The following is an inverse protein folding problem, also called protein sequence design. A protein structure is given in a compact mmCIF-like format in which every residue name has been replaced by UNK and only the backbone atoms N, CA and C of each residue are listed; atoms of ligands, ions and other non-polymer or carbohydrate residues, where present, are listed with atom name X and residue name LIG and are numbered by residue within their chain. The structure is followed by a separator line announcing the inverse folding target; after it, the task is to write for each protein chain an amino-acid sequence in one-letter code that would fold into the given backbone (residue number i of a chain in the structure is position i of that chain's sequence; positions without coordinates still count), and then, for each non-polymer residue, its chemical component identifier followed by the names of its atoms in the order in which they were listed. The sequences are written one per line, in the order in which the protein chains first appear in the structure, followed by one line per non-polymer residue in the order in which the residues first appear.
data_IF_402376095802
#
_entry.id   IF_402376095802
#
_cell.length_a   1.000
_cell.length_b   1.000
_cell.length_c   1.000
_cell.angle_alpha   90.00
_cell.angle_beta   90.00
_cell.angle_gamma   90.00
#
_symmetry.space_group_name_H-M   'P 1'
#
loop_
_entity.id
_entity.type
_entity.pdbx_description
1 polymer ?
#
# COMPACT_ATOMS: atom_id res chain seq x y z
N UNK A 1 -6.97 18.36 -9.66
CA UNK A 1 -8.14 18.57 -10.12
C UNK A 1 -8.07 18.62 -11.44
N UNK A 2 -8.40 18.32 -12.48
CA UNK A 2 -8.35 17.90 -13.66
C UNK A 2 -7.55 16.83 -13.92
N UNK A 3 -7.44 15.99 -15.11
CA UNK A 3 -8.67 15.43 -16.09
C UNK A 3 -8.56 13.61 -15.46
N UNK A 4 -10.10 13.44 -15.32
CA UNK A 4 -10.51 12.03 -15.69
C UNK A 4 -11.29 12.00 -16.64
N UNK A 5 -10.79 12.06 -18.06
CA UNK A 5 -11.71 11.96 -19.08
C UNK A 5 -10.34 11.19 -19.84
N UNK A 6 -11.41 10.52 -20.90
CA UNK A 6 -10.76 9.29 -21.55
C UNK A 6 -10.48 8.11 -21.24
N UNK A 7 -11.37 7.36 -21.02
CA UNK A 7 -11.37 5.88 -20.81
C UNK A 7 -12.89 5.08 -21.21
N UNK A 8 -13.95 5.56 -21.59
CA UNK A 8 -15.33 4.98 -21.77
C UNK A 8 -15.88 5.89 -23.46
N UNK A 9 -14.56 5.32 -24.72
CA UNK A 9 -15.42 6.12 -25.56
C UNK A 9 -14.88 5.09 -26.41
N UNK A 10 -15.17 3.86 -26.58
CA UNK A 10 -15.31 2.72 -27.35
C UNK A 10 -16.74 2.20 -26.42
N UNK A 11 -17.79 2.83 -27.30
CA UNK A 11 -19.01 1.85 -27.28
C UNK A 11 -18.63 0.81 -28.61
N UNK A 12 -18.14 -0.50 -27.90
CA UNK A 12 -18.22 -1.57 -28.99
C UNK A 12 -19.50 -1.53 -28.97
N UNK A 13 -20.17 -0.98 -30.02
CA UNK A 13 -21.11 -1.30 -30.54
C UNK A 13 -21.46 -2.55 -31.06
N UNK A 14 -22.02 -3.43 -30.53
CA UNK A 14 -22.22 -4.78 -30.43
C UNK A 14 -22.61 -4.81 -31.42
N UNK A 15 -21.59 -5.35 -32.54
CA UNK A 15 -21.70 -5.67 -33.75
C UNK A 15 -23.16 -6.30 -33.82
N UNK A 16 -24.46 -5.38 -34.98
CA UNK A 16 -25.26 -5.48 -35.21
C UNK A 16 -25.65 -5.59 -36.73
N UNK A 17 -24.44 -5.82 -37.06
CA UNK A 17 -24.22 -6.30 -38.77
C UNK A 17 -24.60 -7.24 -38.63
N UNK A 18 -24.63 -8.58 -38.17
CA UNK A 18 -24.88 -9.59 -38.02
C UNK A 18 -26.34 -9.79 -37.77
N UNK A 19 -27.12 -9.13 -37.24
CA UNK A 19 -28.80 -8.94 -37.23
C UNK A 19 -29.66 -8.36 -38.42
N UNK A 20 -28.83 -7.50 -39.45
CA UNK A 20 -29.21 -6.91 -40.43
C UNK A 20 -29.32 -7.59 -41.64
N UNK A 21 -28.03 -8.72 -41.83
CA UNK A 21 -27.52 -8.78 -43.27
C UNK A 21 -28.61 -9.89 -43.84
N UNK A 22 -28.90 -11.01 -43.57
CA UNK A 22 -29.82 -11.90 -44.15
C UNK A 22 -31.14 -11.85 -43.99
N UNK A 23 -32.03 -11.12 -44.41
CA UNK A 23 -33.54 -11.00 -44.00
C UNK A 23 -33.97 -12.55 -44.95
N UNK A 24 -34.03 -14.03 -44.07
CA UNK A 24 -34.16 -15.16 -44.60
C UNK A 24 -35.14 -15.43 -45.79
N UNK A 25 -34.97 -15.62 -46.81
CA UNK A 25 -36.08 -15.10 -47.79
C UNK A 25 -37.26 -16.67 -47.80
N UNK A 26 -36.82 -17.26 -46.99
CA UNK A 26 -38.26 -18.20 -46.26
C UNK A 26 -39.29 -17.37 -45.40
N UNK A 27 -38.61 -16.21 -44.59
CA UNK A 27 -39.16 -15.36 -43.76
C UNK A 27 -39.94 -14.50 -44.45
N UNK A 28 -39.53 -13.97 -45.40
CA UNK A 28 -39.93 -12.83 -46.40
C UNK A 28 -40.76 -12.99 -47.19
N UNK A 29 -40.39 -13.75 -48.29
CA UNK A 29 -41.10 -15.28 -49.15
C UNK A 29 -43.03 -15.67 -48.60
N UNK A 30 -42.94 -15.81 -47.27
CA UNK A 30 -44.02 -16.74 -46.70
C UNK A 30 -44.19 -17.68 -47.43
N UNK A 31 -44.64 -18.63 -46.50
CA UNK A 31 -44.41 -20.23 -46.34
C UNK A 31 -45.72 -20.29 -47.24
N UNK A 32 -45.20 -20.79 -48.73
CA UNK A 32 -46.73 -21.11 -49.59
C UNK A 32 -47.29 -22.16 -48.53
N UNK A 33 -48.63 -22.42 -48.81
CA UNK A 33 -49.57 -22.92 -47.71
C UNK A 33 -49.70 -24.28 -48.86
N UNK A 34 -49.56 -25.55 -49.37
CA UNK A 34 -50.11 -25.90 -50.15
C UNK A 34 -51.63 -26.42 -49.76
N UNK A 35 -52.36 -25.84 -51.22
CA UNK A 35 -53.59 -26.03 -50.68
C UNK A 35 -54.21 -27.87 -50.95
N UNK A 36 -54.92 -28.27 -49.58
CA UNK A 36 -55.99 -29.66 -49.62
C UNK A 36 -56.05 -29.91 -51.12
N UNK A 37 -56.02 -31.13 -51.68
CA UNK A 37 -56.77 -31.68 -52.75
C UNK A 37 -57.91 -31.51 -52.78
N UNK A 38 -58.63 -31.39 -53.85
CA UNK A 38 -59.77 -31.40 -54.44
C UNK A 38 -60.03 -33.25 -54.29
N UNK A 39 -61.92 -32.61 -53.59
CA UNK A 39 -62.53 -34.45 -53.86
C UNK A 39 -62.35 -35.04 -55.27
N UNK A 40 -62.32 -36.42 -54.66
CA UNK A 40 -61.93 -36.89 -56.48
C UNK A 40 -63.63 -36.99 -57.31
N UNK A 41 -62.82 -36.76 -58.70
CA UNK A 41 -63.98 -36.19 -59.26
C UNK A 41 -64.60 -37.78 -60.11
N UNK A 42 -64.27 -38.49 -60.17
CA UNK A 42 -64.97 -40.08 -59.95
C UNK A 42 -65.79 -40.19 -58.53
N UNK A 43 -66.93 -40.83 -58.93
CA UNK A 43 -68.04 -40.99 -57.53
C UNK A 43 -67.52 -43.01 -57.47
N UNK A 44 -67.71 -43.45 -56.25
CA UNK A 44 -67.83 -44.97 -56.53
C UNK A 44 -69.18 -45.42 -56.27
N UNK A 45 -69.61 -46.35 -57.40
CA UNK A 45 -71.15 -46.57 -57.95
C UNK A 45 -71.31 -47.21 -56.35
N UNK A 46 -72.79 -46.77 -56.05
CA UNK A 46 -73.40 -47.41 -54.82
C UNK A 46 -73.73 -48.79 -54.93
N UNK A 47 -74.15 -49.80 -53.63
CA UNK A 47 -74.19 -50.97 -54.04
C UNK A 47 -75.82 -51.08 -54.33
N UNK A 48 -75.90 -52.07 -55.81
CA UNK A 48 -77.18 -52.23 -56.53
C UNK A 48 -77.01 -51.30 -57.82
N UNK A 49 -76.01 -50.40 -57.83
CA UNK A 49 -76.25 -49.39 -59.21
C UNK A 49 -75.85 -50.62 -60.32
N UNK A 50 -76.47 -50.26 -61.61
CA UNK A 50 -75.81 -50.71 -62.64
C UNK A 50 -74.80 -50.58 -63.26
N UNK A 51 -74.54 -51.83 -63.48
CA UNK A 51 -72.75 -52.17 -63.57
C UNK A 51 -71.92 -51.46 -64.43
N UNK A 52 -71.42 -50.26 -64.69
CA UNK A 52 -70.70 -49.64 -65.76
C UNK A 52 -69.94 -50.16 -66.71
N UNK A 53 -70.47 -49.41 -67.79
CA UNK A 53 -69.77 -49.93 -68.99
C UNK A 53 -68.67 -50.13 -68.90
N UNK A 54 -67.88 -50.76 -69.61
CA UNK A 54 -65.99 -51.20 -69.79
C UNK A 54 -65.63 -49.66 -70.52
N UNK A 55 -66.04 -49.01 -71.42
CA UNK A 55 -65.79 -47.65 -71.42
C UNK A 55 -66.12 -46.34 -70.67
N UNK A 56 -66.83 -46.81 -70.03
CA UNK A 56 -66.79 -45.73 -68.71
C UNK A 56 -65.70 -45.99 -67.31
N UNK A 57 -65.53 -47.33 -67.35
CA UNK A 57 -64.39 -47.77 -66.42
C UNK A 57 -63.14 -47.29 -66.88
N UNK A 58 -62.99 -47.67 -68.57
CA UNK A 58 -61.58 -46.80 -68.88
C UNK A 58 -61.75 -44.87 -68.92
N UNK A 59 -62.69 -45.05 -69.04
CA UNK A 59 -62.76 -43.34 -68.65
C UNK A 59 -62.25 -42.71 -67.30
N UNK A 60 -62.45 -43.72 -66.44
CA UNK A 60 -62.83 -43.12 -65.00
C UNK A 60 -61.41 -43.79 -64.46
N UNK A 61 -60.95 -44.52 -65.12
CA UNK A 61 -59.58 -44.89 -64.59
C UNK A 61 -58.35 -44.25 -65.61
N UNK A 62 -58.94 -43.48 -66.40
CA UNK A 62 -57.95 -42.19 -66.94
C UNK A 62 -58.17 -40.94 -65.86
N UNK A 63 -59.13 -40.78 -65.59
CA UNK A 63 -59.36 -39.66 -64.50
C UNK A 63 -58.42 -40.08 -63.13
N UNK A 64 -58.97 -41.04 -62.77
CA UNK A 64 -58.21 -41.61 -61.05
C UNK A 64 -56.11 -41.77 -61.49
N UNK A 65 -55.82 -41.95 -62.58
CA UNK A 65 -54.57 -42.13 -63.03
C UNK A 65 -53.96 -40.32 -63.06
N UNK A 66 -54.67 -39.63 -63.89
CA UNK A 66 -54.02 -37.90 -63.48
C UNK A 66 -54.50 -37.32 -62.00
N UNK A 67 -55.45 -37.94 -61.28
CA UNK A 67 -55.75 -37.30 -60.17
C UNK A 67 -54.03 -37.85 -58.92
N UNK A 68 -54.34 -39.24 -59.22
CA UNK A 68 -53.31 -39.87 -58.59
C UNK A 68 -51.60 -38.92 -58.84
N UNK A 69 -51.30 -38.55 -60.02
CA UNK A 69 -50.51 -38.09 -60.49
C UNK A 69 -50.40 -36.45 -59.94
N UNK A 70 -51.53 -36.08 -59.96
CA UNK A 70 -51.54 -34.76 -59.33
C UNK A 70 -51.36 -34.57 -57.96
N UNK A 71 -51.81 -35.61 -57.15
CA UNK A 71 -51.67 -35.78 -55.57
C UNK A 71 -50.33 -36.11 -55.31
N UNK A 72 -49.17 -36.98 -56.03
CA UNK A 72 -48.13 -37.42 -56.25
C UNK A 72 -47.28 -35.87 -56.42
N UNK A 73 -47.71 -35.27 -57.15
CA UNK A 73 -46.51 -34.04 -57.35
C UNK A 73 -46.87 -32.58 -56.15
N UNK A 74 -47.96 -33.09 -55.84
CA UNK A 74 -48.49 -32.09 -54.15
C UNK A 74 -47.81 -32.58 -53.06
N UNK A 75 -47.72 -33.71 -53.59
CA UNK A 75 -46.90 -34.59 -52.13
C UNK A 75 -45.46 -34.04 -51.96
N UNK A 76 -44.60 -34.08 -53.12
CA UNK A 76 -43.48 -33.97 -53.60
C UNK A 76 -43.03 -32.54 -53.37
N UNK A 77 -43.80 -31.97 -53.66
CA UNK A 77 -43.87 -30.54 -53.21
C UNK A 77 -44.04 -30.14 -51.41
N UNK A 78 -44.70 -30.96 -50.81
CA UNK A 78 -45.14 -30.61 -49.41
C UNK A 78 -43.66 -31.05 -49.08
N UNK A 79 -43.75 -32.56 -49.42
CA UNK A 79 -41.88 -33.27 -48.46
C UNK A 79 -40.87 -32.07 -48.74
N UNK A 80 -40.60 -31.54 -49.59
CA UNK A 80 -39.28 -30.47 -49.79
C UNK A 80 -39.76 -29.67 -49.24
N UNK A 81 -40.73 -29.18 -49.25
CA UNK A 81 -41.19 -27.46 -48.43
C UNK A 81 -40.73 -27.86 -46.89
N UNK A 82 -41.07 -29.04 -46.59
CA UNK A 82 -41.25 -29.35 -44.99
C UNK A 82 -39.52 -29.87 -44.81
N UNK A 83 -39.41 -30.43 -45.59
CA UNK A 83 -37.41 -30.56 -45.46
C UNK A 83 -37.11 -29.22 -45.39
N UNK A 84 -37.38 -27.95 -46.24
CA UNK A 84 -36.75 -26.93 -46.65
C UNK A 84 -36.84 -26.25 -45.07
N UNK A 85 -38.20 -25.91 -44.40
CA UNK A 85 -38.09 -25.57 -43.54
C UNK A 85 -37.85 -25.96 -42.22
N UNK A 86 -37.21 -27.51 -42.23
CA UNK A 86 -36.70 -28.14 -41.24
C UNK A 86 -35.07 -27.69 -41.34
N UNK A 87 -34.56 -27.70 -42.06
CA UNK A 87 -33.12 -27.64 -42.50
C UNK A 87 -32.86 -25.81 -41.90
N UNK A 88 -33.93 -24.75 -42.94
CA UNK A 88 -33.98 -23.44 -41.60
C UNK A 88 -34.37 -23.16 -40.72
N UNK A 89 -34.33 -23.84 -40.16
CA UNK A 89 -35.38 -23.56 -38.44
C UNK A 89 -33.68 -24.11 -37.79
N UNK A 90 -33.41 -25.16 -38.33
CA UNK A 90 -31.73 -25.75 -38.06
C UNK A 90 -30.79 -24.49 -37.92
N UNK A 91 -30.49 -23.72 -38.80
CA UNK A 91 -29.53 -22.98 -39.41
C UNK A 91 -30.24 -21.65 -38.20
N UNK A 92 -31.43 -21.71 -37.81
CA UNK A 92 -31.77 -20.80 -37.14
C UNK A 92 -31.22 -20.94 -35.52
N UNK A 93 -31.73 -21.59 -35.45
CA UNK A 93 -31.77 -22.52 -33.97
C UNK A 93 -29.71 -22.02 -33.65
N UNK A 94 -29.19 -22.97 -35.05
CA UNK A 94 -27.60 -22.96 -34.64
C UNK A 94 -26.75 -21.28 -34.90
N UNK A 95 -27.67 -20.28 -35.58
CA UNK A 95 -27.06 -18.67 -35.41
C UNK A 95 -27.51 -18.32 -34.09
N UNK A 96 -29.01 -18.59 -33.08
CA UNK A 96 -29.40 -18.32 -32.13
C UNK A 96 -28.57 -18.75 -31.08
N UNK A 97 -27.85 -19.81 -31.44
CA UNK A 97 -26.71 -20.76 -30.31
C UNK A 97 -25.38 -19.86 -30.13
N UNK A 98 -25.17 -19.36 -31.22
CA UNK A 98 -23.95 -18.26 -31.61
C UNK A 98 -24.01 -16.77 -31.00
N UNK A 99 -25.22 -16.87 -30.88
CA UNK A 99 -25.11 -15.62 -30.38
C UNK A 99 -25.48 -15.38 -29.14
N UNK A 100 -25.92 -16.60 -28.10
CA UNK A 100 -26.06 -16.52 -26.86
C UNK A 100 -24.46 -17.03 -26.16
N UNK A 101 -23.56 -17.95 -27.19
CA UNK A 101 -22.50 -18.18 -26.84
C UNK A 101 -21.61 -16.80 -26.78
N UNK A 102 -21.64 -15.48 -27.59
CA UNK A 102 -20.81 -14.11 -28.26
C UNK A 102 -21.54 -13.86 -26.35
N UNK A 103 -22.55 -13.50 -26.28
CA UNK A 103 -23.27 -12.66 -25.37
C UNK A 103 -22.72 -13.41 -23.60
N UNK A 104 -22.99 -14.29 -23.20
CA UNK A 104 -22.09 -15.42 -22.20
C UNK A 104 -20.83 -14.78 -22.42
N UNK A 105 -19.91 -14.77 -23.20
CA UNK A 105 -18.70 -14.94 -23.10
C UNK A 105 -18.34 -13.54 -23.12
N UNK A 106 -18.74 -11.80 -23.59
CA UNK A 106 -18.65 -10.81 -23.11
C UNK A 106 -19.61 -10.39 -21.89
N UNK A 107 -20.27 -10.95 -21.59
CA UNK A 107 -21.03 -10.94 -19.72
C UNK A 107 -20.09 -11.70 -19.14
N UNK A 108 -19.34 -12.43 -19.62
CA UNK A 108 -18.07 -13.14 -18.27
C UNK A 108 -16.64 -12.34 -18.75
N UNK A 109 -16.30 -12.07 -19.67
CA UNK A 109 -15.53 -10.98 -20.23
C UNK A 109 -15.28 -9.34 -18.92
N UNK A 110 -16.83 -9.07 -18.81
CA UNK A 110 -17.44 -7.91 -18.55
C UNK A 110 -17.47 -7.79 -16.89
N UNK A 111 -17.50 -9.02 -16.69
CA UNK A 111 -17.51 -9.84 -15.01
C UNK A 111 -16.22 -9.58 -14.72
N UNK A 112 -14.81 -10.05 -15.23
CA UNK A 112 -13.68 -10.26 -14.66
C UNK A 112 -12.68 -8.42 -14.60
N UNK A 113 -13.27 -8.09 -15.92
CA UNK A 113 -13.03 -6.69 -15.85
C UNK A 113 -13.59 -6.02 -14.84
N UNK A 114 -14.62 -5.89 -14.23
CA UNK A 114 -15.52 -5.02 -12.96
C UNK A 114 -14.45 -6.12 -11.90
N UNK A 115 -13.81 -7.31 -11.36
CA UNK A 115 -13.73 -7.41 -10.72
C UNK A 115 -12.16 -6.95 -10.39
N UNK A 116 -11.71 -6.97 -11.35
CA UNK A 116 -10.10 -6.32 -11.44
C UNK A 116 -10.13 -4.75 -11.51
N UNK A 117 -11.54 -4.21 -11.57
CA UNK A 117 -11.36 -2.63 -11.43
C UNK A 117 -11.76 -2.54 -10.33
N UNK A 118 -12.49 -3.31 -9.64
CA UNK A 118 -12.90 -3.28 -7.74
C UNK A 118 -11.67 -3.37 -6.90
N UNK A 119 -11.12 -4.48 -7.56
CA UNK A 119 -9.63 -4.61 -6.94
C UNK A 119 -8.59 -3.51 -6.75
N UNK A 120 -8.63 -3.39 -7.82
CA UNK A 120 -7.59 -2.05 -8.37
C UNK A 120 -8.10 -0.70 -7.86
N UNK A 121 -9.44 -0.43 -7.24
CA UNK A 121 -9.83 0.38 -6.43
C UNK A 121 -9.37 0.06 -5.23
N UNK A 122 -9.60 -1.24 -4.71
CA UNK A 122 -9.36 -0.90 -3.44
C UNK A 122 -8.06 -1.35 -2.97
N UNK A 123 -6.66 -1.44 -3.57
CA UNK A 123 -5.44 -0.77 -3.50
C UNK A 123 -5.42 0.58 -3.24
N UNK A 124 -5.92 1.46 -4.48
CA UNK A 124 -5.89 2.53 -4.29
C UNK A 124 -6.09 3.65 -3.37
N UNK A 125 -7.06 2.95 -2.78
CA UNK A 125 -8.18 3.50 -1.59
C UNK A 125 -7.01 3.07 -0.31
N UNK A 126 -6.25 1.70 0.11
CA UNK A 126 -5.78 1.52 0.77
C UNK A 126 -4.27 2.69 0.58
N UNK A 127 -3.67 2.82 -0.41
CA UNK A 127 -2.66 3.56 -0.80
C UNK A 127 -3.08 5.24 -0.02
N UNK A 128 -4.47 5.51 -0.64
CA UNK A 128 -4.40 6.51 0.20
C UNK A 128 -4.74 6.76 1.64
N UNK A 129 -5.27 6.31 2.20
CA UNK A 129 -5.32 5.38 3.61
C UNK A 129 -3.68 5.93 4.13
N UNK A 130 -2.52 4.78 3.58
CA UNK A 130 -1.40 5.33 4.29
C UNK A 130 -0.62 6.30 3.98
N UNK A 131 -1.09 6.97 2.81
CA UNK A 131 -0.47 8.44 2.54
C UNK A 131 -1.10 9.46 3.27
N UNK A 132 -2.24 9.42 3.77
CA UNK A 132 -2.98 10.22 4.81
C UNK A 132 -2.11 10.17 6.08
N UNK A 133 -1.96 8.65 6.31
CA UNK A 133 -1.34 8.39 7.81
C UNK A 133 0.41 9.15 7.30
N UNK A 134 0.99 8.74 6.01
CA UNK A 134 2.12 9.95 6.47
C UNK A 134 2.02 10.84 6.35
N UNK A 135 1.26 11.43 5.63
CA UNK A 135 1.06 12.85 5.88
C UNK A 135 0.75 13.72 7.21
N UNK A 136 -0.35 12.67 8.30
CA UNK A 136 -0.66 13.16 9.60
C UNK A 136 0.91 13.47 10.61
N UNK A 137 1.65 11.87 10.58
CA UNK A 137 3.02 12.10 10.96
C UNK A 137 4.29 12.84 10.55
N UNK A 138 4.01 13.99 9.06
CA UNK A 138 4.92 14.38 8.54
C UNK A 138 4.74 16.18 9.39
N UNK A 139 3.11 16.51 9.25
CA UNK A 139 2.81 17.17 10.48
C UNK A 139 2.94 17.44 11.40
N UNK A 140 2.90 16.16 11.89
CA UNK A 140 3.48 16.16 13.49
C UNK A 140 4.99 16.32 13.81
N UNK A 141 5.57 15.91 12.81
CA UNK A 141 6.91 16.18 13.15
C UNK A 141 7.22 17.92 12.77
N UNK A 142 6.68 18.55 12.34
CA UNK A 142 6.68 19.51 11.72
C UNK A 142 6.47 20.26 12.86
N UNK A 143 5.54 20.40 13.28
CA UNK A 143 5.03 21.16 14.53
C UNK A 143 5.73 20.63 15.95
N UNK A 144 6.32 19.78 15.67
CA UNK A 144 7.32 19.50 17.21
C UNK A 144 8.62 20.12 16.79
N UNK A 145 8.98 20.45 14.94
CA UNK A 145 10.29 20.97 14.76
C UNK A 145 9.71 22.46 15.13
N UNK A 146 8.92 22.96 14.88
CA UNK A 146 8.28 24.54 14.94
C UNK A 146 8.38 24.59 16.63
N UNK A 147 7.81 23.81 17.05
CA UNK A 147 8.11 24.19 18.96
C UNK A 147 9.60 24.01 19.39
N UNK A 148 10.26 23.36 18.57
CA UNK A 148 11.70 23.24 18.98
C UNK A 148 12.52 24.56 18.47
N UNK A 149 12.19 25.23 17.61
CA UNK A 149 12.56 26.45 16.67
C UNK A 149 12.14 27.50 18.27
N UNK A 150 10.84 27.64 18.87
CA UNK A 150 10.61 28.63 19.72
C UNK A 150 11.00 28.68 21.09
N UNK A 151 11.32 27.45 21.15
CA UNK A 151 11.84 27.10 22.88
C UNK A 151 13.23 28.01 22.27
N UNK A 152 13.76 27.79 21.25
CA UNK A 152 15.21 27.86 20.58
C UNK A 152 15.60 29.82 20.99
N UNK A 153 14.40 29.98 20.61
CA UNK A 153 14.34 31.72 19.87
C UNK A 153 14.18 32.13 21.40
N UNK A 154 13.28 31.71 22.51
CA UNK A 154 13.06 32.34 23.97
C UNK A 154 14.00 32.47 24.49
N UNK A 155 15.10 30.79 24.58
CA UNK A 155 16.46 30.89 24.92
C UNK A 155 17.42 31.80 24.57
N UNK A 156 17.10 32.19 23.01
CA UNK A 156 18.36 32.93 23.19
C UNK A 156 18.15 34.52 23.72
N UNK A 157 16.44 35.01 23.41
CA UNK A 157 16.21 36.20 23.72
C UNK A 157 16.25 36.37 25.50
N UNK A 158 15.88 35.29 26.34
CA UNK A 158 16.82 35.19 27.75
C UNK A 158 17.85 35.06 27.75
N UNK A 159 19.19 34.19 26.63
CA UNK A 159 20.60 35.15 26.91
C UNK A 159 20.81 35.97 27.00
N UNK A 160 20.16 36.69 25.68
CA UNK A 160 20.76 38.30 25.67
C UNK A 160 20.42 39.61 26.78
N UNK A 161 19.26 38.90 27.14
CA UNK A 161 18.59 39.68 28.80
C UNK A 161 19.36 39.43 29.52
N UNK A 162 19.87 38.27 29.90
CA UNK A 162 21.21 38.05 31.00
C UNK A 162 22.63 38.06 30.46
N UNK A 163 22.60 38.46 29.23
CA UNK A 163 24.04 38.95 29.03
C UNK A 163 24.04 40.44 29.27
N UNK A 164 22.49 41.47 28.66
CA UNK A 164 22.88 42.88 29.33
C UNK A 164 22.88 42.90 30.60
N UNK A 165 22.00 42.20 31.67
CA UNK A 165 22.31 42.40 32.89
C UNK A 165 23.38 42.27 33.67
N UNK A 166 24.21 41.32 32.75
CA UNK A 166 25.52 41.50 33.61
C UNK A 166 26.42 42.68 32.73
N UNK A 167 26.47 43.05 31.80
CA UNK A 167 27.10 44.30 31.56
C UNK A 167 26.49 45.35 32.22
N UNK A 168 25.49 45.84 32.45
CA UNK A 168 25.27 46.71 33.53
C UNK A 168 25.76 46.37 34.90
N UNK A 169 25.94 45.44 35.18
CA UNK A 169 26.68 45.07 36.72
C UNK A 169 27.88 45.06 36.67
N UNK A 170 28.65 44.95 35.43
CA UNK A 170 29.96 44.89 35.30
C UNK A 170 30.57 46.46 35.04
N UNK A 171 29.52 47.03 34.81
CA UNK A 171 29.52 49.11 34.49
C UNK A 171 29.29 49.64 36.19
N UNK A 172 28.25 48.95 36.89
CA UNK A 172 28.11 49.47 38.10
C UNK A 172 29.49 49.23 38.69
N UNK A 173 29.72 48.22 38.79
CA UNK A 173 31.04 47.45 39.67
C UNK A 173 32.32 48.27 39.35
N UNK A 174 32.39 48.43 38.13
CA UNK A 174 33.53 49.94 37.92
C UNK A 174 33.04 51.00 37.93
N UNK A 175 31.94 51.66 37.89
CA UNK A 175 31.85 53.02 38.75
C UNK A 175 32.10 53.26 39.61
N UNK A 176 31.88 51.75 41.10
CA UNK A 176 31.93 51.77 42.29
C UNK A 176 33.76 51.83 42.42
N UNK A 177 33.99 51.28 41.06
CA UNK A 177 35.81 50.95 41.64
C UNK A 177 36.51 52.50 41.37
N UNK A 178 35.79 53.14 40.71
CA UNK A 178 36.33 54.21 40.15
C UNK A 178 36.40 55.21 41.14
N UNK A 179 34.86 55.58 41.44
CA UNK A 179 34.57 56.17 42.64
C UNK A 179 35.30 55.94 43.95
N UNK A 180 36.04 54.70 44.80
CA UNK A 180 36.76 54.27 45.57
C UNK A 180 38.11 54.79 45.22
N UNK A 181 38.52 54.80 44.13
CA UNK A 181 39.97 55.01 44.05
C UNK A 181 39.89 56.63 44.26
N UNK A 182 39.18 57.24 42.92
CA UNK A 182 38.98 58.93 43.60
C UNK A 182 38.92 59.34 45.22
N UNK A 183 38.28 58.31 45.94
CA UNK A 183 38.06 59.00 47.27
C UNK A 183 39.68 58.38 48.02
N UNK A 184 40.47 57.27 47.55
CA UNK A 184 41.48 56.70 48.25
C UNK A 184 42.48 57.99 47.53
N UNK A 185 42.41 58.83 46.58
CA UNK A 185 43.33 59.74 45.75
C UNK A 185 42.71 61.03 46.87
N UNK A 186 41.83 61.57 46.58
CA UNK A 186 41.45 62.62 47.55
C UNK A 186 41.51 62.51 48.97
N UNK A 187 42.12 61.21 49.81
CA UNK A 187 42.52 61.32 50.87
C UNK A 187 43.75 61.67 51.11
N UNK A 188 44.30 62.79 51.97
CA UNK A 188 45.48 63.10 52.43
C UNK A 188 45.98 62.14 53.04
N UNK A 189 47.45 61.92 52.56
CA UNK A 189 48.11 61.21 53.88
C UNK A 189 48.10 61.68 54.88
N UNK A 190 47.10 61.13 56.16
CA UNK A 190 46.77 60.92 57.29
C UNK A 190 48.00 60.28 58.09
N UNK A 191 48.92 60.62 58.62
CA UNK A 191 50.05 60.05 59.44
C UNK A 191 49.60 58.56 59.57
N UNK A 192 49.22 57.66 59.02
CA UNK A 192 49.10 56.12 59.33
C UNK A 192 50.38 55.62 58.88
N UNK A 193 51.59 55.75 58.39
CA UNK A 193 52.85 55.54 58.08
C UNK A 193 53.31 54.45 59.43
N UNK A 194 53.14 54.99 60.39
CA UNK A 194 53.13 54.53 62.00
C UNK A 194 52.70 53.30 62.22
N UNK A 195 51.69 52.58 61.72
CA UNK A 195 50.52 51.78 61.70
C UNK A 195 50.60 50.62 61.25
N UNK A 196 51.34 51.21 59.59
CA UNK A 196 51.65 49.94 58.42
C UNK A 196 52.77 49.19 59.13
N UNK A 197 53.91 50.45 59.45
CA UNK A 197 55.49 49.79 59.94
C UNK A 197 55.01 48.58 60.77
N UNK A 198 54.19 48.67 62.15
CA UNK A 198 53.91 47.86 62.99
C UNK A 198 53.48 46.58 62.57
N UNK A 199 52.25 46.92 61.66
CA UNK A 199 51.89 44.91 61.36
C UNK A 199 52.64 44.39 60.23
N UNK A 200 53.72 45.33 59.52
CA UNK A 200 54.69 44.48 59.16
C UNK A 200 55.42 43.51 59.78
N UNK A 201 56.51 44.84 60.93
CA UNK A 201 57.17 44.12 61.88
C UNK A 201 56.70 42.90 62.57
N UNK A 202 54.56 42.78 63.04
CA UNK A 202 54.23 42.06 63.78
C UNK A 202 54.32 40.62 62.81
N UNK A 203 53.96 40.96 61.34
CA UNK A 203 54.15 39.46 60.55
C UNK A 203 55.35 38.79 60.92
N UNK A 204 56.53 39.71 60.31
CA UNK A 204 57.54 38.92 60.42
C UNK A 204 58.01 38.23 61.64
N UNK A 205 57.39 38.72 62.96
CA UNK A 205 58.06 38.05 63.80
C UNK A 205 57.04 36.73 64.42
N UNK A 206 55.57 36.77 63.69
CA UNK A 206 55.21 35.53 63.68
C UNK A 206 55.74 34.35 62.70
N UNK A 207 56.30 34.92 61.84
CA UNK A 207 56.88 33.86 60.71
C UNK A 207 57.95 33.54 61.25
N UNK A 208 59.13 34.20 62.20
CA UNK A 208 60.22 33.72 62.76
C UNK A 208 59.76 32.63 64.05
N UNK A 209 58.56 33.15 64.72
CA UNK A 209 58.25 32.09 65.76
C UNK A 209 57.88 30.95 65.35
N UNK A 210 57.42 30.76 64.01
CA UNK A 210 57.10 29.74 63.43
C UNK A 210 57.60 28.77 62.98
N UNK A 211 58.95 29.58 62.78
CA UNK A 211 60.67 28.88 61.81
C UNK A 211 61.34 28.61 63.30
N UNK A 212 61.37 29.15 64.07
CA UNK A 212 61.63 28.50 65.73
C UNK A 212 61.05 26.96 66.26
N UNK A 213 59.65 27.24 66.21
CA UNK A 213 58.83 26.29 66.82
C UNK A 213 58.90 24.82 65.82
N UNK A 214 58.91 25.06 64.54
CA UNK A 214 59.52 23.78 63.42
C UNK A 214 60.94 23.31 64.07
N UNK A 215 61.93 24.52 64.24
CA UNK A 215 63.34 23.91 64.62
C UNK A 215 62.95 23.30 65.94
N UNK A 216 62.19 23.57 66.77
CA UNK A 216 62.45 22.94 68.42
C UNK A 216 62.20 21.45 68.15
N UNK A 217 60.97 21.22 66.96
CA UNK A 217 60.15 20.40 67.10
C UNK A 217 61.01 19.25 66.16
N UNK A 218 62.07 19.37 65.53
CA UNK A 218 62.98 18.38 64.88
C UNK A 218 64.14 18.35 65.69
N UNK A 219 64.34 18.99 66.97
CA UNK A 219 65.46 18.72 67.99
C UNK A 219 64.32 17.72 68.87
N UNK A 220 63.44 17.65 68.75
CA UNK A 220 62.65 16.71 70.25
C UNK A 220 62.90 15.40 69.23
N UNK A 221 62.58 15.26 68.19
CA UNK A 221 62.16 13.90 67.11
C UNK A 221 63.18 13.33 66.51
N UNK A 222 64.28 13.56 67.51
CA UNK A 222 65.77 12.55 67.33
C UNK A 222 65.91 11.41 67.70
N UNK A 223 65.40 10.55 67.14
CA UNK A 223 65.60 8.87 67.79
C UNK A 223 66.46 7.85 67.72
N UNK A 224 67.00 7.30 68.45
CA UNK A 224 68.12 6.59 69.04
C UNK A 224 67.70 5.16 68.75
N UNK A 225 68.45 4.56 67.43
CA UNK A 225 68.14 3.56 66.58
C UNK A 225 68.98 2.41 67.49
N UNK A 226 67.89 1.19 67.50
CA UNK A 226 67.84 -0.17 67.94
C UNK A 226 66.73 -1.34 67.41
N UNK A 227 66.52 -2.41 67.21
CA UNK A 227 65.62 -2.93 65.86
C UNK A 227 64.77 -4.02 66.15
N UNK A 228 63.68 -4.57 65.23
CA UNK A 228 63.45 -5.42 64.45
C UNK A 228 62.02 -5.89 65.03
N UNK A 229 61.14 -6.59 65.10
CA UNK A 229 61.15 -7.35 63.67
C UNK A 229 59.44 -7.01 62.89
N UNK A 230 59.03 -7.44 61.91
CA UNK A 230 58.44 -7.50 60.66
C UNK A 230 57.36 -8.05 60.82
N UNK A 231 56.20 -7.93 61.24
CA UNK A 231 55.03 -8.72 60.65
C UNK A 231 54.20 -8.13 59.61
N UNK A 232 54.34 -9.35 58.44
CA UNK A 232 53.70 -8.96 57.36
C UNK A 232 52.14 -9.38 57.38
N UNK A 233 50.91 -8.82 57.44
CA UNK A 233 49.52 -9.41 56.94
C UNK A 233 48.94 -8.73 55.92
N UNK A 234 48.86 -9.51 54.79
CA UNK A 234 47.72 -9.15 53.76
C UNK A 234 46.66 -9.12 53.92
N UNK A 235 46.03 -8.09 53.36
CA UNK A 235 44.14 -7.99 53.00
C UNK A 235 43.95 -7.01 52.69
N UNK A 236 43.33 -7.15 51.13
CA UNK A 236 42.72 -7.56 50.52
C UNK A 236 41.66 -6.91 49.55
N UNK A 237 42.60 -6.30 48.32
CA UNK A 237 41.26 -6.21 46.75
C UNK A 237 40.25 -5.27 46.72
N UNK A 238 39.88 -4.68 45.97
CA UNK A 238 40.15 -4.95 44.89
C UNK A 238 40.16 -4.16 43.24
N UNK A 239 41.19 -4.65 42.81
CA UNK A 239 41.22 -3.72 41.65
C UNK A 239 40.38 -4.27 40.07
N UNK A 240 40.22 -3.60 39.61
CA UNK A 240 40.17 -4.21 38.08
C UNK A 240 39.03 -3.58 37.14
N UNK A 241 38.62 -2.53 36.69
CA UNK A 241 38.02 -2.22 35.20
C UNK A 241 38.73 -2.43 34.49
N UNK A 242 38.60 -2.85 33.43
CA UNK A 242 38.99 -3.08 31.82
C UNK A 242 40.23 -3.65 31.27
N UNK A 243 40.05 -5.09 31.08
CA UNK A 243 39.94 -5.79 29.41
C UNK A 243 39.88 -6.94 29.20
N UNK A 244 39.30 -7.45 28.28
CA UNK A 244 39.20 -8.39 26.89
C UNK A 244 39.17 -10.15 27.90
N UNK A 245 38.70 -11.18 27.01
CA UNK A 245 38.04 -11.23 25.47
C UNK A 245 37.33 -12.78 25.83
N UNK A 246 36.65 -13.05 24.58
CA UNK A 246 35.89 -14.19 24.09
C UNK A 246 35.87 -15.75 25.30
N UNK A 247 34.45 -16.30 24.90
CA UNK A 247 33.74 -16.72 24.07
C UNK A 247 32.91 -17.74 24.33
N UNK A 248 31.37 -18.54 24.25
CA UNK A 248 30.72 -19.47 24.09
C UNK A 248 30.40 -19.57 25.62
N UNK A 249 28.43 -19.72 25.25
CA UNK A 249 27.65 -20.39 24.76
C UNK A 249 26.18 -19.80 24.79
N UNK A 250 25.32 -20.09 24.33
CA UNK A 250 23.70 -20.27 24.14
C UNK A 250 23.53 -18.82 24.59
N UNK A 251 22.13 -18.45 23.69
CA UNK A 251 21.26 -18.92 22.50
C UNK A 251 20.42 -18.06 21.74
N UNK A 252 19.66 -18.37 20.41
CA UNK A 252 18.82 -17.72 20.19
C UNK A 252 19.40 -17.01 19.16
N UNK A 253 19.28 -17.25 18.25
CA UNK A 253 19.16 -16.37 16.98
C UNK A 253 18.45 -17.61 15.46
N UNK A 254 17.14 -17.09 14.96
CA UNK A 254 16.58 -17.78 13.58
C UNK A 254 17.88 -17.96 12.72
N UNK A 255 17.98 -18.88 12.32
CA UNK A 255 17.57 -19.17 10.14
C UNK A 255 17.39 -20.30 10.14
N UNK A 256 16.01 -20.49 9.21
CA UNK A 256 15.52 -21.56 8.72
C UNK A 256 16.60 -22.20 7.58
N UNK A 257 17.29 -23.64 7.62
CA UNK A 257 17.27 -24.26 6.07
C UNK A 257 16.30 -24.64 5.23
N UNK A 258 16.88 -24.70 4.10
CA UNK A 258 15.70 -25.27 2.94
C UNK A 258 16.86 -25.70 2.01
N UNK A 259 17.37 -27.07 1.65
CA UNK A 259 17.90 -27.44 0.82
C UNK A 259 17.72 -27.46 -0.58
N UNK A 260 18.55 -27.66 -1.75
CA UNK A 260 18.56 -28.13 -2.87
C UNK A 260 17.40 -29.07 -3.19
N UNK A 261 17.24 -29.00 -4.68
CA UNK A 261 16.52 -29.41 -5.39
C UNK A 261 17.34 -30.78 -5.71
N UNK A 262 16.09 -31.84 -6.44
CA UNK A 262 16.13 -33.21 -7.57
C UNK A 262 15.16 -34.16 -6.80
N UNK A 263 13.70 -34.75 -7.39
CA UNK A 263 14.10 -35.00 -8.58
C UNK A 263 12.57 -35.59 -9.03
N UNK A 264 11.73 -35.50 -10.00
CA UNK A 264 11.07 -36.51 -10.49
C UNK A 264 9.38 -36.77 -10.23
N UNK A 265 8.41 -36.23 -11.14
CA UNK A 265 8.20 -37.17 -12.52
C UNK A 265 6.64 -37.70 -11.71
N UNK A 266 5.36 -36.94 -12.49
CA UNK A 266 4.40 -37.33 -13.70
C UNK A 266 2.67 -37.24 -13.17
N UNK A 267 2.19 -36.90 -14.47
CA UNK A 267 1.13 -36.75 -15.32
C UNK A 267 0.87 -35.09 -14.93
N UNK A 268 0.31 -34.40 -16.34
CA UNK A 268 -0.50 -35.11 -17.39
C UNK A 268 0.45 -34.37 -18.65
#
# INVERSE_FOLDING_TARGET
MARGADLFDEEDELYTGDLEADACVICTSGAYRPRLPDPPQVSIPAQGAPVPSVSQLAADARVFERENQALRAQYELVSVNNAGMAVHASVLHDRNLAFLRRAHEGCREGMIMLENTLLSRERAEQECVALQDRVAGLRDRAGRVDAAVARRLASEDATAEQYHALQDQFAASQALVTDLTAQVAAAHPSASSASLAQLFAGQGERDDARAEHDDLRVEHDRPRCAPSPKRVWMLSLPSAIWRSRQSASSSDSVTTPSPSATDTVALW
#
